data_IF_909759045358
#
_entry.id   IF_909759045358
#
_cell.length_a   1.000
_cell.length_b   1.000
_cell.length_c   1.000
_cell.angle_alpha   90.00
_cell.angle_beta   90.00
_cell.angle_gamma   90.00
#
_symmetry.space_group_name_H-M   'P 1'
#
loop_
_entity.id
_entity.type
_entity.pdbx_description
1 polymer ?
#
# COMPACT_ATOMS: atom_id res chain seq x y z
N UNK A 1 -15.79 -2.34 3.31
CA UNK A 1 -16.74 -2.53 2.14
C UNK A 1 -17.95 -2.31 2.24
N UNK A 2 -18.53 -1.89 1.50
CA UNK A 2 -19.50 -1.09 1.31
C UNK A 2 -19.32 0.40 0.48
N UNK A 3 -17.90 0.33 -0.08
CA UNK A 3 -17.90 1.61 -0.80
C UNK A 3 -17.36 1.04 -2.14
N UNK A 4 -18.05 1.76 -3.41
CA UNK A 4 -17.94 0.93 -4.56
C UNK A 4 -16.78 1.87 -5.13
N UNK A 5 -16.77 1.30 -6.09
CA UNK A 5 -15.46 1.34 -6.83
C UNK A 5 -14.99 3.07 -7.24
N UNK A 6 -16.24 3.68 -7.73
CA UNK A 6 -15.72 5.04 -8.12
C UNK A 6 -15.64 5.98 -7.02
N UNK A 7 -15.86 5.71 -5.77
CA UNK A 7 -15.52 6.29 -4.78
C UNK A 7 -14.52 5.70 -3.97
N UNK A 8 -13.63 4.80 -4.25
CA UNK A 8 -12.56 4.02 -3.81
C UNK A 8 -11.45 4.94 -4.98
N UNK A 9 -11.89 5.40 -6.10
CA UNK A 9 -11.27 5.98 -6.86
C UNK A 9 -10.79 7.66 -6.62
N UNK A 10 -12.05 8.36 -5.90
CA UNK A 10 -11.69 9.38 -5.75
C UNK A 10 -10.97 9.55 -4.51
N UNK A 11 -10.89 8.88 -3.75
CA UNK A 11 -10.18 9.06 -2.38
C UNK A 11 -8.67 8.29 -2.48
N UNK A 12 -8.51 7.50 -3.29
CA UNK A 12 -7.21 7.14 -4.00
C UNK A 12 -6.27 8.78 -4.33
N UNK A 13 -7.39 9.69 -5.51
CA UNK A 13 -7.32 10.43 -6.20
C UNK A 13 -6.55 11.89 -4.97
N UNK A 14 -7.42 11.75 -4.00
CA UNK A 14 -7.69 12.65 -2.84
C UNK A 14 -6.19 12.71 -2.32
N UNK A 15 -5.65 11.41 -1.96
CA UNK A 15 -4.32 11.07 -1.05
C UNK A 15 -3.38 11.32 -1.87
N UNK A 16 -3.57 11.35 -2.98
CA UNK A 16 -2.48 11.55 -3.90
C UNK A 16 -2.24 12.89 -3.91
N UNK A 17 -2.72 13.72 -3.85
CA UNK A 17 -3.26 15.48 -4.33
C UNK A 17 -2.35 15.54 -3.33
N UNK A 18 -3.30 15.42 -1.86
CA UNK A 18 -2.60 15.78 -0.20
C UNK A 18 -1.21 15.70 -0.26
N UNK A 19 -0.62 14.25 -0.87
CA UNK A 19 0.62 14.08 -0.79
C UNK A 19 1.78 14.95 -1.98
N UNK A 20 1.25 14.83 -2.74
CA UNK A 20 1.65 16.18 -3.69
C UNK A 20 2.08 17.62 -3.35
N UNK A 21 1.19 17.62 -2.03
CA UNK A 21 1.51 19.34 -1.79
C UNK A 21 2.19 19.21 -0.56
N UNK A 22 3.04 18.53 0.15
CA UNK A 22 3.92 17.97 1.11
C UNK A 22 3.03 17.51 2.11
N UNK A 23 2.06 16.94 2.24
CA UNK A 23 1.54 16.19 3.44
C UNK A 23 1.81 14.81 3.32
N UNK A 24 2.00 14.28 4.56
CA UNK A 24 2.56 12.97 5.41
C UNK A 24 0.62 12.20 5.08
N UNK A 25 0.90 11.31 4.28
CA UNK A 25 -0.70 10.42 4.49
C UNK A 25 -0.25 9.31 4.62
N UNK A 26 -0.74 8.13 5.66
CA UNK A 26 -0.99 7.02 6.15
C UNK A 26 -2.09 6.16 5.29
N UNK A 27 -1.89 5.46 4.68
CA UNK A 27 -3.09 4.74 3.99
C UNK A 27 -2.99 3.57 4.12
N UNK A 28 -4.34 2.68 4.91
CA UNK A 28 -4.27 1.40 5.07
C UNK A 28 -5.10 0.50 4.67
N UNK A 29 -4.50 -0.86 3.93
CA UNK A 29 -5.37 -1.39 3.14
C UNK A 29 -5.47 -3.01 3.47
N UNK A 30 -5.98 -3.80 2.63
CA UNK A 30 -5.62 -5.23 2.58
C UNK A 30 -5.70 -5.45 0.76
N UNK A 31 -6.32 -4.14 0.14
CA UNK A 31 -6.19 -4.54 -1.30
C UNK A 31 -4.56 -4.18 -2.19
N UNK A 32 -4.12 -4.77 -2.63
CA UNK A 32 -2.44 -4.65 -2.55
C UNK A 32 -2.90 -3.79 -4.39
N UNK A 33 -3.56 -3.83 -4.78
CA UNK A 33 -3.84 -2.73 -6.28
C UNK A 33 -3.76 -1.72 -5.68
N UNK A 34 -4.50 -1.08 -4.52
CA UNK A 34 -4.93 0.12 -4.39
C UNK A 34 -3.46 0.88 -3.39
N UNK A 35 -2.50 0.23 -2.82
CA UNK A 35 -1.80 0.26 -2.23
C UNK A 35 -0.51 0.57 -3.69
N UNK A 36 -0.36 -0.15 -4.09
CA UNK A 36 0.62 0.24 -5.27
C UNK A 36 0.12 1.21 -6.26
N UNK A 37 -1.03 1.72 -6.30
CA UNK A 37 -1.31 2.84 -7.00
C UNK A 37 -1.30 4.11 -6.08
N UNK A 38 -1.31 3.96 -5.13
CA UNK A 38 -1.71 5.13 -3.74
C UNK A 38 -0.29 5.48 -3.04
N UNK A 39 0.77 4.57 -2.79
CA UNK A 39 1.62 4.77 -2.03
C UNK A 39 2.79 4.45 -2.30
N UNK A 40 3.97 5.52 -2.19
CA UNK A 40 5.09 5.31 -2.65
C UNK A 40 6.28 4.46 -1.48
N UNK A 41 5.63 3.89 -0.61
CA UNK A 41 6.49 3.01 0.51
C UNK A 41 5.21 2.16 1.17
N UNK A 42 5.79 0.83 1.39
CA UNK A 42 4.49 0.41 1.85
C UNK A 42 5.47 -0.55 2.97
N UNK A 43 4.44 -0.89 4.04
CA UNK A 43 4.98 -1.48 5.10
C UNK A 43 4.15 -2.80 5.43
N UNK A 44 4.62 -3.67 5.01
CA UNK A 44 3.81 -4.99 5.40
C UNK A 44 3.72 -5.46 6.37
N UNK A 45 2.52 -5.90 7.23
CA UNK A 45 1.84 -6.19 8.50
C UNK A 45 1.25 -7.64 8.66
N UNK A 46 2.26 -8.54 9.47
CA UNK A 46 1.04 -9.65 9.41
C UNK A 46 1.37 -10.54 11.07
N UNK A 47 0.30 -10.80 11.73
CA UNK A 47 0.29 -11.39 13.40
C UNK A 47 0.95 -10.37 14.25
N UNK A 48 0.21 -9.03 13.42
CA UNK A 48 0.95 -7.65 14.40
C UNK A 48 2.18 -7.22 14.41
N UNK A 49 3.16 -7.93 13.45
CA UNK A 49 4.31 -7.55 13.15
C UNK A 49 4.85 -6.66 11.98
N UNK A 50 5.43 -5.92 11.74
CA UNK A 50 6.31 -5.54 11.09
C UNK A 50 6.90 -6.59 9.85
N UNK A 51 6.75 -7.44 8.64
CA UNK A 51 7.29 -8.03 8.15
C UNK A 51 7.86 -7.60 6.71
N UNK A 52 8.23 -6.45 6.86
CA UNK A 52 8.77 -6.13 5.32
C UNK A 52 8.58 -4.74 5.01
N UNK A 53 9.24 -3.55 4.47
CA UNK A 53 9.02 -2.27 3.96
C UNK A 53 9.71 -2.55 2.77
N UNK A 54 8.59 -1.83 1.86
CA UNK A 54 8.76 -2.03 0.08
C UNK A 54 9.05 -0.19 -0.82
N UNK A 55 10.16 0.01 -0.92
CA UNK A 55 10.02 0.76 -1.52
C UNK A 55 10.64 0.84 -3.14
N UNK A 56 10.24 1.78 -4.38
CA UNK A 56 10.74 2.32 -5.07
C UNK A 56 10.52 0.73 -6.38
N UNK A 57 11.72 -0.18 -5.89
CA UNK A 57 11.67 -1.16 -7.14
C UNK A 57 10.59 -2.39 -6.75
N UNK A 58 10.90 -2.34 -5.60
CA UNK A 58 10.05 -3.72 -4.72
C UNK A 58 8.79 -3.32 -4.53
N UNK A 59 7.64 -2.11 -5.33
CA UNK A 59 6.26 -2.22 -5.34
C UNK A 59 5.94 -2.65 -5.98
N UNK A 60 5.74 -4.08 -6.08
CA UNK A 60 5.53 -4.95 -7.58
C UNK A 60 4.20 -6.01 -6.25
N UNK A 61 3.27 -6.36 -7.25
CA UNK A 61 2.53 -7.62 -6.80
C UNK A 61 3.23 -8.36 -6.23
N UNK A 62 3.90 -9.26 -7.02
CA UNK A 62 5.03 -10.21 -6.65
C UNK A 62 5.79 -9.92 -5.25
N UNK A 63 6.32 -9.12 -5.59
CA UNK A 63 7.14 -8.84 -4.12
C UNK A 63 5.89 -8.70 -2.67
N UNK A 64 4.89 -7.99 -2.96
CA UNK A 64 4.07 -7.76 -1.89
C UNK A 64 3.73 -8.86 -1.31
N UNK A 65 3.42 -10.51 -2.35
CA UNK A 65 3.06 -11.30 -1.68
C UNK A 65 4.09 -12.30 -1.31
N UNK A 66 5.20 -12.35 -1.96
CA UNK A 66 6.33 -12.75 -1.26
C UNK A 66 6.65 -12.63 0.03
N UNK A 67 6.33 -11.25 0.39
CA UNK A 67 6.45 -10.46 1.65
C UNK A 67 5.33 -10.91 2.57
N UNK A 68 4.62 -11.10 2.47
CA UNK A 68 3.22 -11.53 3.39
C UNK A 68 3.70 -13.11 3.49
N UNK A 69 4.06 -13.33 2.74
CA UNK A 69 3.80 -15.13 2.92
C UNK A 69 5.49 -15.50 3.76
N UNK A 70 6.19 -14.24 3.90
CA UNK A 70 7.08 -14.86 5.04
C UNK A 70 8.38 -15.07 3.93
N UNK A 71 8.26 -14.95 3.07
CA UNK A 71 9.33 -15.27 2.31
C UNK A 71 10.49 -14.01 1.79
N UNK A 72 10.45 -13.21 2.64
CA UNK A 72 11.23 -12.02 2.40
C UNK A 72 12.83 -12.21 3.42
N UNK A 73 12.36 -13.37 4.40
CA UNK A 73 13.34 -13.58 5.06
C UNK A 73 14.48 -14.28 4.79
N UNK A 74 14.75 -14.65 4.13
CA UNK A 74 16.10 -15.08 3.92
C UNK A 74 16.67 -15.02 3.19
#
# INVERSE_FOLDING_TARGET
RGIDVGTKIDIQKLVLDLASEGMSVTFISSETDEMLRTCSRLIVMRDRKVVGELTGKDLTQAKIMSTIAGGDME
#
